data_IF_912559271513
#
_entry.id   IF_912559271513
#
_cell.length_a   1.000
_cell.length_b   1.000
_cell.length_c   1.000
_cell.angle_alpha   90.00
_cell.angle_beta   90.00
_cell.angle_gamma   90.00
#
_symmetry.space_group_name_H-M   'P 1'
#
loop_
_entity.id
_entity.type
_entity.pdbx_description
1 polymer ?
#
# COMPACT_ATOMS: atom_id res chain seq x y z
N UNK A 1 20.04 7.65 -10.77
CA UNK A 1 18.73 6.44 -11.72
C UNK A 1 18.30 6.13 -10.55
N UNK A 2 16.92 6.38 -10.02
CA UNK A 2 16.18 6.01 -9.18
C UNK A 2 15.15 5.12 -9.70
N UNK A 3 15.49 3.73 -10.17
CA UNK A 3 14.65 2.74 -10.51
C UNK A 3 13.77 1.72 -9.69
N UNK A 4 12.57 2.43 -9.56
CA UNK A 4 11.83 1.67 -8.89
C UNK A 4 11.79 0.14 -9.67
N UNK A 5 12.33 -0.95 -9.28
CA UNK A 5 12.31 -2.26 -10.36
C UNK A 5 10.81 -3.07 -9.88
N UNK A 6 9.81 -2.44 -10.97
CA UNK A 6 8.39 -3.09 -11.10
C UNK A 6 8.18 -4.48 -11.91
N UNK A 7 7.72 -5.51 -11.33
CA UNK A 7 7.34 -6.97 -11.98
C UNK A 7 5.39 -6.64 -12.32
N UNK A 8 4.88 -6.49 -13.47
CA UNK A 8 3.45 -6.63 -13.79
C UNK A 8 3.37 -8.40 -14.09
N UNK A 9 2.01 -8.34 -14.04
CA UNK A 9 1.12 -9.67 -13.97
C UNK A 9 -0.03 -9.07 -15.19
N UNK A 10 -0.16 -9.37 -16.20
CA UNK A 10 -1.30 -8.95 -17.06
C UNK A 10 -1.85 -9.99 -17.88
N UNK A 11 -2.90 -10.02 -17.75
CA UNK A 11 -3.89 -11.26 -18.57
C UNK A 11 -3.77 -11.18 -19.88
N UNK A 12 -3.43 -11.99 -20.73
CA UNK A 12 -2.93 -12.54 -21.90
C UNK A 12 -3.97 -12.12 -23.16
N UNK A 13 -4.72 -12.36 -22.31
CA UNK A 13 -6.44 -12.27 -23.34
C UNK A 13 -6.79 -11.05 -23.75
N UNK A 14 -6.74 -10.37 -22.40
CA UNK A 14 -7.43 -9.02 -22.35
C UNK A 14 -6.75 -7.70 -22.21
N UNK A 15 -5.27 -8.06 -22.11
CA UNK A 15 -4.31 -6.77 -21.81
C UNK A 15 -4.53 -6.17 -20.08
N UNK A 16 -5.67 -6.35 -19.47
CA UNK A 16 -5.83 -6.44 -18.01
C UNK A 16 -4.70 -6.14 -17.00
N UNK A 17 -4.07 -5.50 -16.11
CA UNK A 17 -2.98 -5.43 -15.19
C UNK A 17 -4.11 -5.90 -14.28
N UNK A 18 -3.45 -7.74 -13.41
CA UNK A 18 -4.06 -8.29 -12.69
C UNK A 18 -3.39 -8.24 -11.03
N UNK A 19 -2.29 -8.05 -10.75
CA UNK A 19 -1.55 -7.66 -9.72
C UNK A 19 -0.19 -6.76 -10.29
N UNK A 20 0.79 -6.05 -9.43
CA UNK A 20 2.15 -5.93 -9.86
C UNK A 20 3.15 -5.70 -8.60
N UNK A 21 4.39 -5.66 -8.71
CA UNK A 21 5.04 -5.52 -7.26
C UNK A 21 5.82 -4.56 -7.85
N UNK A 22 6.56 -3.63 -6.58
CA UNK A 22 7.37 -3.23 -6.66
C UNK A 22 8.37 -2.70 -5.32
N UNK A 23 9.73 -2.33 -6.25
CA UNK A 23 10.73 -2.15 -4.85
C UNK A 23 11.43 -0.81 -4.85
N UNK A 24 11.25 -0.27 -4.17
CA UNK A 24 12.55 0.76 -3.95
C UNK A 24 13.28 0.95 -2.98
N UNK A 25 14.44 1.31 -3.03
CA UNK A 25 15.34 1.24 -1.76
C UNK A 25 16.42 2.14 -1.59
N UNK A 26 16.07 3.21 -0.15
CA UNK A 26 16.80 3.83 0.39
C UNK A 26 18.02 4.06 1.26
N UNK A 27 19.04 4.56 0.53
CA UNK A 27 20.15 4.14 1.44
C UNK A 27 20.56 4.96 2.87
N UNK A 28 20.18 4.62 3.60
CA UNK A 28 20.25 5.16 5.06
C UNK A 28 21.90 5.51 5.61
N UNK A 29 22.33 5.39 6.65
CA UNK A 29 23.41 6.18 6.99
C UNK A 29 23.96 4.58 7.82
N UNK A 30 25.63 4.82 7.65
CA UNK A 30 26.41 3.74 8.25
C UNK A 30 26.17 2.00 7.46
N UNK A 31 25.86 1.85 6.32
CA UNK A 31 25.25 0.97 5.78
C UNK A 31 24.23 0.26 5.44
N UNK A 32 23.39 0.75 6.11
CA UNK A 32 22.03 0.76 6.31
C UNK A 32 20.96 0.87 5.09
N UNK A 33 20.21 -0.20 4.84
CA UNK A 33 18.89 0.12 4.08
C UNK A 33 17.45 0.22 4.14
N UNK A 34 16.56 1.11 3.69
CA UNK A 34 15.36 1.03 3.77
C UNK A 34 14.67 0.57 2.38
N UNK A 35 14.24 -0.40 2.34
CA UNK A 35 13.89 -1.79 1.26
C UNK A 35 11.91 -1.23 1.34
N UNK A 36 11.60 -1.03 0.37
CA UNK A 36 10.35 -0.41 0.64
C UNK A 36 9.65 -1.43 -0.58
N UNK A 37 9.07 -2.21 -0.18
CA UNK A 37 8.20 -3.69 -1.17
C UNK A 37 6.82 -3.54 -1.36
N UNK A 38 6.19 -3.16 -2.18
CA UNK A 38 4.91 -3.06 -2.92
C UNK A 38 4.48 -3.86 -3.47
N UNK A 39 3.22 -4.51 -3.04
CA UNK A 39 2.36 -5.70 -4.14
C UNK A 39 0.49 -4.59 -4.41
N UNK A 40 0.81 -4.07 -5.37
CA UNK A 40 -0.59 -3.60 -6.49
C UNK A 40 -1.16 -4.17 -6.48
N UNK A 41 -2.25 -4.07 -6.13
CA UNK A 41 -3.78 -4.48 -7.24
C UNK A 41 -4.59 -3.07 -7.71
N UNK A 42 -4.90 -3.74 -9.22
CA UNK A 42 -6.11 -2.71 -9.87
C UNK A 42 -7.82 -3.33 -8.95
N UNK A 43 -8.16 -2.70 -8.92
CA UNK A 43 -9.59 -3.13 -8.35
C UNK A 43 -10.71 -2.27 -9.00
N UNK A 44 -11.88 -2.28 -9.29
CA UNK A 44 -13.12 -1.77 -9.84
C UNK A 44 -13.00 -0.09 -8.92
N UNK A 45 -12.82 -0.40 -8.17
CA UNK A 45 -12.69 0.66 -7.26
C UNK A 45 -11.09 1.54 -6.52
N UNK A 46 -10.16 1.51 -7.82
CA UNK A 46 -8.67 1.52 -8.12
C UNK A 46 -7.51 1.21 -7.58
N UNK A 47 -6.72 1.75 -7.38
CA UNK A 47 -4.94 0.94 -7.28
C UNK A 47 -4.83 1.33 -5.75
N UNK A 48 -4.91 -0.25 -4.98
CA UNK A 48 -4.66 -0.68 -3.89
C UNK A 48 -3.59 -0.97 -3.70
N UNK A 49 -2.27 -0.45 -2.49
CA UNK A 49 -1.06 -1.17 -2.56
C UNK A 49 -1.06 -1.46 -1.22
N UNK A 50 -0.51 -2.58 -0.88
CA UNK A 50 0.20 -2.98 0.38
C UNK A 50 1.30 -2.82 0.43
N UNK A 51 2.19 -1.98 1.24
CA UNK A 51 3.55 -1.71 1.79
C UNK A 51 4.31 -2.58 2.86
N UNK A 52 5.45 -3.11 2.78
CA UNK A 52 6.17 -3.52 3.65
C UNK A 52 7.64 -2.67 3.97
N UNK A 53 8.06 -2.14 4.71
CA UNK A 53 8.79 -1.04 5.16
C UNK A 53 9.86 -1.85 5.77
N UNK A 54 11.09 -2.48 5.62
CA UNK A 54 12.13 -2.85 6.33
C UNK A 54 13.53 -2.33 5.84
N UNK A 55 14.26 -2.23 7.48
CA UNK A 55 15.75 -2.30 7.22
C UNK A 55 16.73 -3.33 6.99
N UNK A 56 17.38 -3.11 6.13
CA UNK A 56 18.17 -4.15 5.57
C UNK A 56 19.87 -3.94 6.55
N UNK A 57 20.75 -5.13 6.87
CA UNK A 57 22.16 -4.53 7.58
C UNK A 57 23.12 -5.08 6.65
N UNK A 58 24.15 -4.93 5.80
CA UNK A 58 25.49 -5.81 5.59
C UNK A 58 26.28 -6.00 5.87
N UNK A 59 26.56 -7.26 6.66
CA UNK A 59 27.55 -8.20 7.16
C UNK A 59 28.66 -9.34 6.82
N UNK A 60 29.69 -8.88 6.26
CA UNK A 60 30.69 -9.99 5.09
C UNK A 60 30.35 -10.20 4.26
N UNK A 61 29.61 -9.31 3.63
CA UNK A 61 28.94 -9.45 1.65
C UNK A 61 27.59 -10.01 1.91
N UNK A 62 27.15 -10.40 3.12
CA UNK A 62 25.54 -10.46 2.86
C UNK A 62 25.00 -9.72 3.37
N UNK A 63 23.74 -9.61 2.68
CA UNK A 63 22.75 -8.21 2.73
C UNK A 63 20.99 -9.28 3.37
N UNK A 64 20.78 -8.60 4.69
CA UNK A 64 19.99 -9.26 5.34
C UNK A 64 19.07 -7.88 6.18
N UNK A 65 18.05 -8.78 6.47
CA UNK A 65 16.20 -7.91 6.85
C UNK A 65 16.81 -8.15 8.25
N UNK A 66 17.12 -6.59 8.64
CA UNK A 66 17.48 -6.84 10.45
C UNK A 66 16.02 -6.95 10.70
N UNK A 67 15.33 -5.75 10.32
CA UNK A 67 13.15 -5.64 11.16
C UNK A 67 12.87 -4.89 10.12
N UNK A 68 11.54 -5.51 10.05
CA UNK A 68 10.31 -4.30 9.67
C UNK A 68 10.00 -3.45 10.54
N UNK A 69 9.90 -2.30 9.64
CA UNK A 69 9.80 -0.50 10.15
C UNK A 69 8.20 -0.34 10.30
N UNK A 70 7.80 -0.77 9.34
CA UNK A 70 6.67 -0.44 8.94
C UNK A 70 5.45 -1.20 8.26
N UNK A 71 4.25 -1.52 8.25
CA UNK A 71 3.08 -2.03 7.05
C UNK A 71 1.73 -1.65 6.75
N UNK A 72 1.82 -1.12 6.00
CA UNK A 72 0.24 -0.37 5.83
C UNK A 72 -0.55 -0.87 4.13
N UNK A 73 -1.81 -0.72 4.42
CA UNK A 73 -2.65 -0.46 3.28
C UNK A 73 -2.49 1.55 2.54
N UNK A 74 -2.63 1.67 1.36
CA UNK A 74 -2.65 2.98 0.85
C UNK A 74 -3.42 2.96 -0.82
N UNK A 75 -4.15 3.42 -0.80
CA UNK A 75 -4.89 4.24 -2.07
C UNK A 75 -4.32 5.07 -2.64
N UNK A 76 -3.43 4.94 -4.36
CA UNK A 76 -2.71 5.45 -5.10
C UNK A 76 -3.25 6.38 -5.66
N UNK A 77 -4.62 6.33 -5.51
CA UNK A 77 -5.71 7.73 -6.91
C UNK A 77 -6.64 8.01 -5.51
N UNK A 78 -7.08 9.84 -6.20
CA UNK A 78 -7.15 10.85 -5.09
C UNK A 78 -8.59 10.73 -5.42
N UNK A 79 -9.59 9.86 -5.57
CA UNK A 79 -10.66 9.50 -6.24
C UNK A 79 -12.10 9.46 -5.08
N UNK A 80 -11.82 10.12 -3.50
CA UNK A 80 -12.76 9.94 -2.54
C UNK A 80 -12.89 8.53 -2.15
N UNK A 81 -12.46 7.45 -2.41
CA UNK A 81 -12.68 6.22 -1.54
C UNK A 81 -11.14 6.54 -0.14
N UNK A 82 -11.68 5.66 0.70
CA UNK A 82 -10.70 5.75 2.10
C UNK A 82 -10.97 4.68 2.85
N UNK A 83 -9.57 4.24 3.24
CA UNK A 83 -9.25 2.79 3.97
C UNK A 83 -10.07 3.15 5.40
N UNK A 84 -10.36 2.11 6.25
CA UNK A 84 -10.58 1.91 7.15
C UNK A 84 -10.34 -0.02 7.96
N UNK A 85 -10.26 -0.15 9.29
CA UNK A 85 -9.60 -1.18 9.14
C UNK A 85 -8.67 -2.24 8.83
N UNK A 86 -7.48 -1.46 8.63
CA UNK A 86 -6.75 -2.22 7.92
C UNK A 86 -5.81 -3.25 9.13
N UNK A 87 -5.39 -3.95 8.74
CA UNK A 87 -4.74 -4.90 9.63
C UNK A 87 -3.65 -5.79 8.62
N UNK A 88 -2.33 -5.59 8.75
CA UNK A 88 -1.51 -6.00 8.21
C UNK A 88 -0.14 -6.53 9.17
N UNK A 89 0.42 -8.19 8.60
CA UNK A 89 1.00 -8.77 9.30
C UNK A 89 2.51 -9.28 8.36
N UNK A 90 3.25 -9.19 9.23
CA UNK A 90 4.92 -9.68 8.23
C UNK A 90 5.56 -10.15 9.20
N UNK A 91 5.74 -11.76 8.81
CA UNK A 91 6.15 -12.20 9.48
C UNK A 91 7.97 -13.01 8.28
N UNK A 92 9.11 -13.38 9.70
CA UNK A 92 9.72 -14.00 8.70
C UNK A 92 10.04 -15.72 8.50
N UNK A 93 9.72 -16.28 7.21
CA UNK A 93 9.78 -17.23 6.88
C UNK A 93 10.83 -18.34 7.89
N UNK A 94 11.69 -17.79 8.13
CA UNK A 94 12.82 -18.54 9.30
C UNK A 94 12.25 -18.46 10.66
N UNK A 95 11.46 -17.90 11.16
CA UNK A 95 11.11 -17.77 12.17
C UNK A 95 11.32 -16.34 13.27
N UNK A 96 12.72 -15.93 12.95
CA UNK A 96 13.47 -14.80 13.28
C UNK A 96 13.82 -13.94 12.82
N UNK A 97 14.26 -12.90 12.85
CA UNK A 97 15.28 -11.65 12.22
C UNK A 97 16.35 -11.85 13.22
N UNK A 98 17.82 -11.51 12.15
CA UNK A 98 18.00 -11.33 11.19
C UNK A 98 17.46 -12.42 10.26
N UNK A 99 16.63 -12.01 8.61
CA UNK A 99 16.28 -13.35 7.61
C UNK A 99 16.84 -12.51 6.59
N UNK A 100 16.59 -13.70 5.63
CA UNK A 100 16.53 -13.51 4.10
C UNK A 100 15.50 -12.97 3.33
N UNK A 101 14.43 -13.32 4.40
CA UNK A 101 13.05 -13.89 3.78
C UNK A 101 12.16 -13.54 4.29
N UNK A 102 10.93 -12.54 3.84
CA UNK A 102 10.40 -12.40 5.01
C UNK A 102 8.42 -12.29 4.06
N UNK A 103 7.64 -12.56 4.63
CA UNK A 103 6.19 -12.76 3.64
C UNK A 103 5.57 -11.97 4.49
N UNK A 104 4.91 -10.74 3.77
CA UNK A 104 3.72 -9.91 4.31
C UNK A 104 2.08 -9.98 3.85
N UNK A 105 1.12 -9.81 4.29
CA UNK A 105 -0.16 -10.30 4.33
C UNK A 105 -1.01 -9.63 5.17
N UNK A 106 -2.21 -9.13 4.81
CA UNK A 106 -3.20 -8.27 5.51
C UNK A 106 -4.42 -8.22 4.56
N UNK A 107 -5.80 -7.29 5.44
CA UNK A 107 -6.76 -6.86 5.07
C UNK A 107 -7.11 -5.69 5.52
N UNK A 108 -7.92 -5.14 4.56
CA UNK A 108 -8.57 -3.92 4.98
C UNK A 108 -10.21 -3.35 4.12
N UNK A 109 -10.56 -2.73 4.72
CA UNK A 109 -12.19 -2.51 4.40
C UNK A 109 -11.77 -0.82 3.86
N UNK A 110 -12.33 -1.11 2.24
CA UNK A 110 -12.48 0.31 1.47
C UNK A 110 -13.56 0.56 1.63
N UNK A 111 -13.53 2.17 1.68
CA UNK A 111 -15.21 2.75 1.69
C UNK A 111 -15.19 3.95 1.04
N UNK A 112 -16.80 4.11 0.43
CA UNK A 112 -16.77 5.36 -0.71
C UNK A 112 -17.49 6.51 0.31
N UNK A 113 -16.97 7.65 0.38
CA UNK A 113 -17.29 8.71 0.66
C UNK A 113 -18.64 9.36 0.43
N UNK A 114 -19.92 9.01 1.10
CA UNK A 114 -21.27 9.05 0.68
C UNK A 114 -21.12 10.63 0.90
N UNK A 115 -20.67 10.90 2.04
CA UNK A 115 -20.78 12.25 3.22
C UNK A 115 -21.25 13.50 2.52
N UNK A 116 -20.04 13.65 1.33
CA UNK A 116 -20.30 15.24 0.39
C UNK A 116 -21.29 15.23 -0.49
N UNK A 117 -22.08 14.49 -0.79
CA UNK A 117 -23.46 14.65 -1.59
C UNK A 117 -24.68 14.62 -0.77
N UNK A 118 -24.43 14.41 0.60
CA UNK A 118 -25.89 14.28 1.88
C UNK A 118 -26.06 15.89 2.30
N UNK A 119 -25.07 16.38 2.66
CA UNK A 119 -24.24 18.13 3.33
C UNK A 119 -24.88 19.01 2.17
N UNK A 120 -24.73 18.94 1.13
CA UNK A 120 -25.40 20.14 -0.28
C UNK A 120 -26.70 19.67 -0.26
N UNK A 121 -27.69 17.99 -0.66
CA UNK A 121 -28.73 17.80 -0.50
C UNK A 121 -29.63 18.61 0.58
N UNK A 122 -29.04 18.36 2.19
CA UNK A 122 -29.71 18.70 3.44
C UNK A 122 -29.51 20.50 3.59
N UNK A 123 -28.42 20.92 3.01
CA UNK A 123 -28.63 22.37 3.13
C UNK A 123 -29.24 23.03 2.07
N UNK A 124 -29.42 22.65 0.75
CA UNK A 124 -29.68 23.06 -0.48
C UNK A 124 -31.96 22.88 -0.02
N UNK A 125 -31.95 21.93 0.71
CA UNK A 125 -33.50 21.56 0.89
C UNK A 125 -33.80 22.33 2.12
N UNK A 126 -33.36 23.00 3.11
CA UNK A 126 -33.49 24.05 3.48
C UNK A 126 -33.80 25.56 3.64
N UNK A 127 -33.15 25.64 2.66
CA UNK A 127 -33.00 26.99 2.31
C UNK A 127 -34.52 27.34 1.27
N UNK A 128 -35.37 26.22 0.59
CA UNK A 128 -36.27 26.42 -0.17
C UNK A 128 -37.84 26.32 0.49
N UNK A 129 -37.65 25.49 2.04
CA UNK A 129 -38.81 25.04 2.51
C UNK A 129 -39.20 26.90 3.88
N UNK A 130 -38.48 28.34 3.63
CA UNK A 130 -38.02 29.65 4.52
C UNK A 130 -39.28 30.36 3.31
N UNK A 131 -39.77 30.05 2.54
CA UNK A 131 -40.52 31.26 1.74
C UNK A 131 -41.87 30.95 1.18
N UNK A 132 -42.33 30.97 2.65
CA UNK A 132 -43.95 31.23 2.58
C UNK A 132 -43.89 32.02 3.70
#
# INVERSE_FOLDING_TARGET
MEGDDRIEVIDKKTGKLLDAYGEEIKSLDNGRSQYIVYREKENDFEILRLYTVSETQEENGNKEISRVVDKYWDIMSQNGWYIENQHVVTISTMGNFPTTEMETGGTVTIVKNRVYRDINSLFLKKNYELQY
#
